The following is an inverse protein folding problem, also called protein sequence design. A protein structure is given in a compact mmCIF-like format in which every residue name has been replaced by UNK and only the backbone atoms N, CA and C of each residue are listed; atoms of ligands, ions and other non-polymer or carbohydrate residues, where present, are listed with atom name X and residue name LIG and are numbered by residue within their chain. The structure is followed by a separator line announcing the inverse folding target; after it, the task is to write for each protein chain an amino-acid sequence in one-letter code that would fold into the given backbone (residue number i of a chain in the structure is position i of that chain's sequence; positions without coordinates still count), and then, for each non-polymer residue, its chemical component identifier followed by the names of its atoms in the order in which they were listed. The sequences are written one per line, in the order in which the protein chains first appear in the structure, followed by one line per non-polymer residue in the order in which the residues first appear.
data_IF_577533152446
#
_entry.id   IF_577533152446
#
_cell.length_a   1.000
_cell.length_b   1.000
_cell.length_c   1.000
_cell.angle_alpha   90.00
_cell.angle_beta   90.00
_cell.angle_gamma   90.00
#
_symmetry.space_group_name_H-M   'P 1'
#
loop_
_entity.id
_entity.type
_entity.pdbx_description
1 polymer ?
#
# COMPACT_ATOMS: atom_id res chain seq x y z
N UNK A 1 -1.07 -14.68 17.64
CA UNK A 1 -0.03 -13.12 17.58
C UNK A 1 1.24 -13.50 16.56
N UNK A 2 0.57 -13.15 14.91
CA UNK A 2 1.94 -13.68 14.24
C UNK A 2 3.21 -12.61 14.28
N UNK A 3 3.80 -12.68 15.30
CA UNK A 3 5.07 -12.19 15.19
C UNK A 3 5.92 -12.63 13.95
N UNK A 4 5.99 -11.65 13.08
CA UNK A 4 6.54 -11.87 12.00
C UNK A 4 8.07 -12.26 12.16
N UNK A 5 8.14 -13.61 11.29
CA UNK A 5 10.05 -13.79 12.02
C UNK A 5 10.66 -13.16 10.82
N UNK A 6 11.48 -12.41 10.85
CA UNK A 6 12.75 -11.48 9.90
C UNK A 6 13.64 -12.35 9.45
N UNK A 7 13.73 -13.89 10.04
CA UNK A 7 14.76 -14.29 9.31
C UNK A 7 14.81 -15.45 8.46
N UNK A 8 15.52 -15.66 7.47
CA UNK A 8 15.39 -16.57 6.66
C UNK A 8 15.81 -17.72 6.93
N UNK A 9 14.89 -18.32 5.94
CA UNK A 9 15.90 -19.90 6.09
C UNK A 9 17.52 -19.98 6.54
N UNK A 10 17.89 -19.47 6.31
CA UNK A 10 19.63 -19.53 6.34
C UNK A 10 20.05 -18.67 7.97
N UNK A 11 19.39 -18.08 8.37
CA UNK A 11 19.25 -17.27 9.37
C UNK A 11 19.79 -16.00 9.33
N UNK A 12 19.60 -15.44 8.05
CA UNK A 12 19.73 -14.22 7.97
C UNK A 12 18.84 -13.28 8.36
N UNK A 13 19.10 -12.23 8.51
CA UNK A 13 17.80 -10.85 9.10
C UNK A 13 17.43 -10.10 7.57
N UNK A 14 16.28 -10.09 7.08
CA UNK A 14 15.72 -9.76 6.19
C UNK A 14 14.95 -8.63 6.43
N UNK A 15 14.83 -8.23 8.05
CA UNK A 15 13.76 -7.19 8.71
C UNK A 15 13.92 -5.97 7.06
N UNK A 16 15.01 -5.56 6.92
CA UNK A 16 14.90 -4.43 6.23
C UNK A 16 14.13 -4.37 4.90
N UNK A 17 14.67 -5.53 4.32
CA UNK A 17 13.86 -6.38 2.77
C UNK A 17 12.53 -5.80 2.97
N UNK A 18 12.00 -6.82 3.78
CA UNK A 18 10.88 -7.41 4.13
C UNK A 18 9.93 -6.33 4.97
N UNK A 19 10.29 -5.10 5.23
CA UNK A 19 9.93 -3.66 5.39
C UNK A 19 9.85 -2.62 4.03
N UNK A 20 10.80 -3.19 3.64
CA UNK A 20 10.69 -2.20 2.45
C UNK A 20 9.61 -2.55 1.31
N UNK A 21 9.68 -3.92 1.18
CA UNK A 21 8.40 -4.46 0.06
C UNK A 21 7.21 -4.18 0.99
N UNK A 22 6.72 -4.13 2.34
CA UNK A 22 5.57 -4.22 2.75
C UNK A 22 5.35 -2.74 2.64
N UNK A 23 5.85 -1.46 2.61
CA UNK A 23 5.59 -0.31 2.60
C UNK A 23 5.44 -0.01 1.32
N UNK A 24 6.34 -0.80 -0.12
CA UNK A 24 6.32 -0.10 -1.11
C UNK A 24 4.99 -0.51 -1.52
N UNK A 25 4.27 -2.05 -1.12
CA UNK A 25 3.32 -2.51 -1.45
C UNK A 25 1.59 -1.91 -0.76
N UNK A 26 1.98 -1.53 0.18
CA UNK A 26 1.28 -0.43 0.72
C UNK A 26 0.85 0.97 0.02
N UNK A 27 2.52 1.46 -0.47
CA UNK A 27 2.45 2.49 -1.15
C UNK A 27 1.74 2.65 -2.31
N UNK A 28 1.38 1.46 -3.13
CA UNK A 28 1.18 0.82 -4.11
C UNK A 28 -0.41 0.91 -4.36
N UNK A 29 -0.61 0.39 -3.13
CA UNK A 29 -2.68 -0.41 -2.80
C UNK A 29 -3.07 1.26 -2.49
N UNK A 30 -2.14 2.30 -1.59
CA UNK A 30 -2.69 3.57 -1.67
C UNK A 30 -3.04 4.40 -2.53
N UNK A 31 -1.63 4.40 -3.84
CA UNK A 31 -1.45 5.15 -4.77
C UNK A 31 -2.93 4.55 -5.58
N UNK A 32 -3.23 3.12 -5.77
CA UNK A 32 -4.48 2.67 -6.32
C UNK A 32 -5.84 3.22 -5.94
N UNK A 33 -5.78 3.40 -4.60
CA UNK A 33 -7.21 3.88 -4.12
C UNK A 33 -7.21 5.40 -4.47
N UNK A 34 -6.33 5.90 -4.28
CA UNK A 34 -6.61 7.51 -4.69
C UNK A 34 -7.09 7.26 -5.97
N UNK A 35 -6.34 7.07 -7.02
CA UNK A 35 -6.55 7.28 -8.15
C UNK A 35 -7.88 6.94 -8.59
N UNK A 36 -8.49 5.91 -7.97
CA UNK A 36 -10.11 5.11 -7.95
C UNK A 36 -11.05 6.26 -7.66
N UNK A 37 -10.32 6.61 -6.80
CA UNK A 37 -11.74 7.73 -5.84
C UNK A 37 -11.46 9.05 -6.41
N UNK A 38 -10.36 9.31 -7.06
CA UNK A 38 -10.57 10.70 -7.94
C UNK A 38 -11.60 10.33 -9.06
N UNK A 39 -11.28 9.14 -9.54
CA UNK A 39 -12.08 9.06 -10.93
C UNK A 39 -13.29 8.94 -10.62
N UNK A 40 -13.45 7.94 -9.29
CA UNK A 40 -15.30 8.24 -8.86
C UNK A 40 -15.89 9.59 -8.42
N UNK A 41 -15.05 10.47 -7.99
CA UNK A 41 -15.39 12.29 -7.74
C UNK A 41 -15.72 12.65 -9.07
N UNK A 42 -14.30 12.38 -10.19
CA UNK A 42 -14.69 13.08 -11.20
C UNK A 42 -16.04 12.39 -12.32
N UNK A 43 -16.56 11.25 -11.82
CA UNK A 43 -17.47 10.91 -12.79
C UNK A 43 -19.16 10.91 -12.15
N UNK A 44 -19.00 10.77 -10.79
CA UNK A 44 -20.36 11.67 -9.66
C UNK A 44 -20.44 13.56 -9.81
N UNK A 45 -21.97 13.68 -10.80
CA UNK A 45 -21.70 14.94 -10.89
C UNK A 45 -22.17 15.68 -9.60
N UNK A 46 -22.60 15.14 -8.81
CA UNK A 46 -22.78 15.80 -7.05
C UNK A 46 -21.61 16.01 -6.52
N UNK A 47 -19.89 15.18 -6.92
CA UNK A 47 -18.91 15.19 -6.11
C UNK A 47 -17.66 16.05 -7.01
N UNK A 48 -18.09 16.13 -8.09
CA UNK A 48 -17.19 16.60 -9.35
C UNK A 48 -16.48 18.02 -9.05
N UNK A 49 -17.35 18.72 -8.37
CA UNK A 49 -16.60 19.99 -7.74
C UNK A 49 -15.73 19.98 -6.56
N UNK A 50 -15.41 19.26 -6.31
CA UNK A 50 -14.16 19.03 -4.91
C UNK A 50 -13.08 18.68 -5.61
N UNK A 51 -12.71 18.57 -6.87
CA UNK A 51 -11.55 18.18 -8.01
C UNK A 51 -11.18 19.53 -8.87
#
# INVERSE_FOLDING_TARGET
MVITDFTDENGIDRMKEQIQEKYNRIKADVRQIVADELQRIQNDPALAHLI
#
